data_IF_360706647672
#
_entry.id   IF_360706647672
#
_cell.length_a   1.000
_cell.length_b   1.000
_cell.length_c   1.000
_cell.angle_alpha   90.00
_cell.angle_beta   90.00
_cell.angle_gamma   90.00
#
_symmetry.space_group_name_H-M   'P 1'
#
loop_
_entity.id
_entity.type
_entity.pdbx_description
1 polymer ?
#
# COMPACT_ATOMS: atom_id res chain seq x y z
N UNK A 1 -6.92 -3.11 8.27
CA UNK A 1 -6.77 -4.49 8.26
C UNK A 1 -5.97 -5.14 9.83
N UNK A 2 -5.88 -5.94 10.86
CA UNK A 2 -4.71 -5.75 11.82
C UNK A 2 -4.32 -7.45 11.38
N UNK A 3 -3.30 -7.78 12.00
CA UNK A 3 -2.64 -8.78 11.53
C UNK A 3 -2.84 -10.20 11.92
N UNK A 4 -3.82 -10.05 13.19
CA UNK A 4 -5.09 -10.97 13.48
C UNK A 4 -6.28 -11.86 11.88
N UNK A 5 -6.55 -10.22 11.67
CA UNK A 5 -7.67 -10.06 10.43
C UNK A 5 -6.65 -10.88 9.30
N UNK A 6 -5.36 -10.72 9.37
CA UNK A 6 -4.54 -11.32 8.31
C UNK A 6 -4.33 -13.16 8.05
N UNK A 7 -4.14 -13.45 9.38
CA UNK A 7 -4.06 -14.85 9.61
C UNK A 7 -5.48 -15.29 9.28
N UNK A 8 -6.82 -14.93 10.00
CA UNK A 8 -7.78 -15.16 9.51
C UNK A 8 -7.92 -15.11 7.89
N UNK A 9 -7.37 -14.49 7.06
CA UNK A 9 -7.86 -14.65 5.73
C UNK A 9 -6.61 -15.51 4.75
N UNK A 10 -5.46 -16.05 5.86
CA UNK A 10 -4.42 -16.90 5.44
C UNK A 10 -5.22 -17.97 5.49
N UNK A 11 -6.06 -18.35 7.00
CA UNK A 11 -6.77 -20.04 6.96
C UNK A 11 -7.88 -19.95 6.11
N UNK A 12 -8.07 -18.85 5.15
CA UNK A 12 -10.03 -19.15 4.33
C UNK A 12 -9.08 -19.85 2.97
N UNK A 13 -9.86 -20.87 2.61
CA UNK A 13 -9.23 -21.70 1.66
C UNK A 13 -10.00 -20.94 0.23
N UNK A 14 -9.55 -19.82 0.14
CA UNK A 14 -10.13 -18.81 -0.96
C UNK A 14 -9.15 -18.83 -2.08
N UNK A 15 -9.13 -19.20 -3.44
CA UNK A 15 -8.06 -19.09 -4.30
C UNK A 15 -8.51 -17.64 -4.70
N UNK A 16 -7.71 -16.61 -4.73
CA UNK A 16 -7.96 -15.36 -5.64
C UNK A 16 -6.99 -15.58 -7.13
N UNK A 17 -7.91 -15.18 -8.03
CA UNK A 17 -6.99 -14.69 -9.39
C UNK A 17 -6.36 -14.12 -9.44
N UNK A 18 -5.01 -14.31 -10.29
CA UNK A 18 -3.82 -13.11 -10.16
C UNK A 18 -4.95 -11.86 -11.16
N UNK A 19 -5.61 -11.77 -11.92
CA UNK A 19 -6.20 -11.14 -12.28
C UNK A 19 -6.91 -9.66 -11.52
N UNK A 20 -7.50 -10.60 -10.39
CA UNK A 20 -7.44 -8.94 -9.44
C UNK A 20 -6.38 -8.66 -8.76
N UNK A 21 -5.65 -8.71 -8.48
CA UNK A 21 -4.21 -8.20 -7.81
C UNK A 21 -3.81 -7.46 -9.35
N UNK A 22 -3.81 -8.18 -10.38
CA UNK A 22 -3.24 -7.01 -11.47
C UNK A 22 -4.06 -6.02 -11.71
N UNK A 23 -5.53 -6.09 -11.90
CA UNK A 23 -6.59 -5.26 -12.27
C UNK A 23 -6.34 -4.01 -11.62
N UNK A 24 -6.13 -4.58 -9.61
CA UNK A 24 -5.76 -3.18 -8.71
C UNK A 24 -4.58 -2.41 -8.99
N UNK A 25 -3.88 -3.15 -9.15
CA UNK A 25 -2.30 -3.17 -9.19
C UNK A 25 -1.55 -1.86 -9.93
N UNK A 26 -1.76 -2.82 -10.97
CA UNK A 26 -1.14 -2.46 -12.52
C UNK A 26 -2.23 -1.89 -13.42
N UNK A 27 -3.68 -2.01 -13.15
CA UNK A 27 -4.28 -1.47 -13.91
C UNK A 27 -4.87 0.03 -13.15
N UNK A 28 -5.80 0.03 -11.64
CA UNK A 28 -6.47 0.85 -11.06
C UNK A 28 -5.18 1.85 -10.40
N UNK A 29 -4.35 1.66 -9.82
CA UNK A 29 -3.21 2.72 -9.44
C UNK A 29 -2.26 2.88 -10.47
N UNK A 30 -1.97 2.70 -11.25
CA UNK A 30 -1.16 3.39 -12.35
C UNK A 30 -1.45 4.07 -12.73
N UNK A 31 -3.04 3.83 -13.00
CA UNK A 31 -3.54 5.10 -13.64
C UNK A 31 -4.17 6.37 -12.98
N UNK A 32 -4.32 5.98 -11.53
CA UNK A 32 -4.74 6.45 -10.20
C UNK A 32 -3.43 7.74 -10.16
N UNK A 33 -2.32 6.64 -10.11
CA UNK A 33 -1.10 7.64 -9.63
C UNK A 33 -0.04 8.01 -10.54
N UNK A 34 -0.19 7.94 -11.86
CA UNK A 34 0.65 8.34 -12.85
C UNK A 34 1.70 8.38 -12.48
N UNK A 35 2.52 9.24 -12.90
CA UNK A 35 4.03 9.73 -12.51
C UNK A 35 4.39 9.26 -11.09
N UNK A 36 3.72 9.28 -10.20
CA UNK A 36 3.98 8.92 -8.90
C UNK A 36 3.92 7.68 -8.42
N UNK A 37 3.14 6.91 -9.48
CA UNK A 37 3.16 5.30 -9.01
C UNK A 37 4.27 4.68 -8.49
N UNK A 38 5.12 4.87 -9.14
CA UNK A 38 6.82 3.94 -8.49
C UNK A 38 7.29 4.47 -7.61
N UNK A 39 6.92 5.95 -7.10
CA UNK A 39 7.33 6.16 -5.55
C UNK A 39 6.57 6.29 -4.56
N UNK A 40 5.16 6.39 -4.77
CA UNK A 40 4.07 5.95 -4.06
C UNK A 40 4.00 4.73 -3.53
N UNK A 41 4.08 4.15 -4.22
CA UNK A 41 4.69 2.19 -3.93
C UNK A 41 5.75 1.98 -3.56
N UNK A 42 6.83 2.47 -3.35
CA UNK A 42 7.75 2.60 -2.92
C UNK A 42 7.72 2.73 -1.19
N UNK A 43 6.75 3.71 -1.50
CA UNK A 43 6.58 3.91 0.12
C UNK A 43 5.50 3.37 0.76
N UNK A 44 4.86 2.92 0.02
CA UNK A 44 3.41 1.99 0.82
C UNK A 44 4.31 0.79 1.32
N UNK A 45 5.23 -0.27 0.04
CA UNK A 45 6.10 -0.64 0.87
C UNK A 45 6.66 -0.91 2.22
N UNK A 46 7.41 -0.02 2.11
CA UNK A 46 8.11 0.37 3.38
C UNK A 46 7.32 0.63 4.53
N UNK A 47 5.83 1.17 4.20
CA UNK A 47 4.39 1.44 5.30
C UNK A 47 3.95 -0.19 5.54
N UNK A 48 3.82 -1.10 4.60
CA UNK A 48 3.71 -2.41 5.00
C UNK A 48 4.77 -2.97 5.82
N UNK A 49 5.60 -2.87 5.47
CA UNK A 49 6.80 -3.44 6.35
C UNK A 49 7.36 -3.01 7.44
N UNK A 50 6.73 -1.94 7.88
CA UNK A 50 6.61 -1.25 9.45
C UNK A 50 5.57 -2.47 10.13
N UNK A 51 4.32 -2.74 8.94
CA UNK A 51 3.22 -2.81 9.71
C UNK A 51 3.34 -5.01 10.05
N UNK A 52 3.94 -5.17 9.18
CA UNK A 52 4.48 -6.40 9.28
C UNK A 52 6.09 -6.27 9.42
N UNK A 53 6.40 -6.38 10.56
CA UNK A 53 8.02 -6.78 10.89
C UNK A 53 8.67 -8.29 10.79
N UNK A 54 9.58 -8.36 10.10
CA UNK A 54 10.17 -9.70 9.80
C UNK A 54 11.57 -10.16 11.12
N UNK A 55 10.77 -11.23 11.44
CA UNK A 55 12.20 -11.35 12.44
C UNK A 55 13.59 -11.83 12.07
N UNK A 56 13.31 -12.95 10.42
CA UNK A 56 14.03 -13.77 9.83
C UNK A 56 13.79 -13.10 8.31
N UNK A 57 15.03 -13.68 7.65
CA UNK A 57 14.65 -13.78 6.17
C UNK A 57 13.32 -14.85 5.98
N UNK A 58 13.58 -16.28 6.26
CA UNK A 58 12.46 -16.88 5.89
C UNK A 58 10.83 -16.48 6.48
N UNK A 59 10.79 -15.52 7.27
CA UNK A 59 9.59 -14.63 7.79
C UNK A 59 9.20 -13.52 5.97
N UNK A 60 10.49 -12.96 5.64
CA UNK A 60 10.01 -12.37 4.25
C UNK A 60 9.86 -13.34 2.89
N UNK A 61 10.40 -14.74 2.66
CA UNK A 61 9.85 -15.50 2.25
C UNK A 61 8.49 -15.68 2.70
N UNK A 62 7.88 -16.19 3.12
CA UNK A 62 6.88 -16.36 3.76
C UNK A 62 5.72 -15.39 3.47
N UNK A 63 6.07 -14.30 3.90
CA UNK A 63 5.27 -13.31 3.37
C UNK A 63 5.03 -12.53 2.46
N UNK A 64 5.96 -12.86 1.01
CA UNK A 64 5.92 -13.19 -0.12
C UNK A 64 5.01 -13.59 -1.13
N UNK A 65 5.06 -14.72 -0.67
CA UNK A 65 4.13 -15.92 -1.21
C UNK A 65 2.51 -15.86 -0.30
N UNK A 66 2.89 -15.14 0.89
CA UNK A 66 1.24 -14.62 1.26
C UNK A 66 0.48 -14.07 0.71
N UNK A 67 1.54 -12.56 0.63
CA UNK A 67 0.93 -11.43 -0.37
C UNK A 67 0.47 -11.33 -1.51
N UNK A 68 1.14 -12.77 -2.31
CA UNK A 68 0.85 -12.69 -3.78
C UNK A 68 1.58 -12.06 -4.34
N UNK A 69 3.23 -11.47 -3.78
CA UNK A 69 3.54 -10.83 -4.42
C UNK A 69 4.78 -11.76 -5.42
N UNK A 70 4.89 -12.99 -5.12
CA UNK A 70 5.83 -14.17 -5.82
C UNK A 70 6.53 -14.69 -5.37
N UNK A 71 7.84 -15.66 -5.45
CA UNK A 71 8.54 -16.57 -4.98
C UNK A 71 9.91 -15.66 -4.54
N UNK A 72 10.19 -15.38 -3.53
CA UNK A 72 11.61 -14.67 -3.26
C UNK A 72 12.29 -15.23 -2.54
N UNK A 73 13.60 -15.16 -3.21
CA UNK A 73 14.59 -16.04 -2.59
C UNK A 73 16.27 -15.42 -2.41
N UNK A 74 16.58 -15.48 -1.40
CA UNK A 74 17.91 -14.02 -1.58
C UNK A 74 19.54 -15.07 -1.89
N UNK A 75 19.74 -14.24 -2.86
CA UNK A 75 20.94 -15.05 -4.04
C UNK A 75 22.13 -14.60 -3.23
N UNK A 76 21.94 -13.51 -1.82
CA UNK A 76 23.30 -13.58 -1.08
C UNK A 76 23.30 -12.08 -0.41
N UNK A 77 23.98 -12.52 1.02
CA UNK A 77 24.09 -11.32 2.35
C UNK A 77 25.50 -11.16 2.15
N UNK A 78 25.58 -9.90 3.14
CA UNK A 78 26.56 -9.32 3.84
C UNK A 78 26.37 -8.36 4.86
N UNK A 79 27.00 -8.09 5.41
CA UNK A 79 26.91 -7.04 6.34
C UNK A 79 26.48 -5.42 5.98
N UNK A 80 26.24 -5.28 4.68
CA UNK A 80 25.71 -3.88 3.90
C UNK A 80 24.98 -3.90 2.60
N UNK A 81 24.63 -5.24 2.79
CA UNK A 81 24.36 -5.79 1.36
C UNK A 81 23.16 -6.78 1.22
N UNK A 82 21.73 -6.81 0.59
CA UNK A 82 21.15 -7.95 0.23
C UNK A 82 21.14 -8.30 -1.31
N UNK A 83 20.85 -9.42 -1.58
CA UNK A 83 20.53 -9.23 -3.18
C UNK A 83 19.41 -10.27 -2.88
N UNK A 84 18.71 -9.99 -3.55
CA UNK A 84 17.35 -11.46 -3.61
C UNK A 84 16.97 -11.12 -5.21
N UNK A 85 16.10 -12.28 -5.54
CA UNK A 85 15.60 -12.58 -6.48
C UNK A 85 14.10 -13.11 -6.61
N UNK A 86 13.19 -12.09 -7.18
CA UNK A 86 11.88 -11.72 -7.13
C UNK A 86 11.56 -13.28 -8.79
N UNK A 87 10.63 -14.33 -8.77
CA UNK A 87 10.40 -15.03 -9.20
C UNK A 87 8.68 -15.73 -9.20
N UNK A 88 8.05 -16.34 -10.51
CA UNK A 88 6.70 -16.82 -9.59
C UNK A 88 5.84 -16.52 -11.16
N UNK A 89 4.60 -17.15 -11.09
CA UNK A 89 4.01 -17.28 -12.51
C UNK A 89 3.38 -15.73 -12.26
N UNK A 90 2.90 -15.04 -11.33
CA UNK A 90 2.31 -13.66 -11.63
C UNK A 90 3.46 -12.88 -12.41
N UNK A 91 4.80 -12.93 -11.82
CA UNK A 91 6.05 -11.70 -12.08
C UNK A 91 6.12 -12.26 -13.57
N UNK A 92 6.46 -13.31 -13.47
CA UNK A 92 6.48 -13.45 -15.65
C UNK A 92 5.01 -13.07 -16.21
N UNK A 93 3.49 -13.66 -15.75
CA UNK A 93 2.69 -12.41 -16.57
C UNK A 93 3.02 -11.10 -16.63
N UNK A 94 3.14 -10.30 -15.06
CA UNK A 94 3.18 -9.12 -15.31
C UNK A 94 4.26 -8.44 -16.05
N UNK A 95 5.78 -9.09 -16.19
CA UNK A 95 6.80 -9.02 -17.35
C UNK A 95 6.28 -9.69 -18.90
N UNK A 96 5.81 -10.22 -18.75
CA UNK A 96 5.08 -10.77 -20.34
C UNK A 96 4.36 -9.64 -20.73
N UNK A 97 3.20 -8.95 -20.34
CA UNK A 97 2.50 -7.81 -20.00
C UNK A 97 2.91 -6.06 -20.31
N UNK A 98 3.74 -6.45 -19.93
CA UNK A 98 4.81 -5.09 -19.77
C UNK A 98 5.63 -5.17 -19.36
N UNK A 99 6.89 -4.93 -20.24
CA UNK A 99 8.09 -4.44 -20.04
C UNK A 99 9.14 -3.70 -19.04
N UNK A 100 8.32 -2.71 -19.00
CA UNK A 100 8.32 -1.81 -18.21
C UNK A 100 7.49 -1.92 -16.46
N UNK A 101 6.99 -3.22 -16.22
CA UNK A 101 6.44 -3.51 -15.24
C UNK A 101 7.22 -3.07 -13.96
N UNK A 102 6.35 -2.53 -13.14
CA UNK A 102 7.63 -2.00 -12.03
C UNK A 102 6.88 -2.76 -10.18
N UNK A 103 8.28 -2.60 -9.89
CA UNK A 103 8.64 -3.75 -7.77
C UNK A 103 8.68 -2.69 -7.11
N UNK A 104 8.47 -1.22 -7.42
CA UNK A 104 8.55 -0.08 -6.31
C UNK A 104 8.51 -1.02 -4.79
N UNK A 105 6.92 -1.51 -4.75
CA UNK A 105 6.75 -1.98 -3.82
C UNK A 105 7.26 -2.96 -2.75
N UNK A 106 7.61 -4.07 -3.66
CA UNK A 106 8.18 -4.89 -3.20
C UNK A 106 10.12 -4.77 -2.82
N UNK A 107 10.38 -3.84 -3.46
CA UNK A 107 11.54 -3.07 -2.99
C UNK A 107 11.36 -2.27 -1.69
N UNK A 108 10.65 -1.59 -1.82
CA UNK A 108 10.31 -0.72 -0.77
C UNK A 108 10.42 -1.38 0.43
N UNK A 109 9.61 -2.75 0.48
CA UNK A 109 9.33 -3.61 1.64
C UNK A 109 10.67 -4.08 1.76
N UNK A 110 11.18 -4.59 1.18
CA UNK A 110 13.13 -5.05 1.30
C UNK A 110 13.75 -4.04 1.93
N UNK A 111 13.36 -2.99 1.44
CA UNK A 111 14.65 -1.96 2.22
C UNK A 111 13.84 -1.68 3.58
N UNK A 112 12.81 -1.37 4.22
CA UNK A 112 12.61 -1.51 5.40
C UNK A 112 12.77 -2.55 5.91
N UNK A 113 12.39 -3.54 5.67
CA UNK A 113 12.81 -4.98 6.69
C UNK A 113 14.43 -4.91 7.15
N UNK A 114 15.38 -4.47 6.02
CA UNK A 114 16.53 -4.56 6.33
C UNK A 114 17.05 -3.10 7.19
N UNK A 115 16.33 -2.50 6.81
CA UNK A 115 16.50 -1.11 8.03
C UNK A 115 15.91 -1.02 9.35
N UNK A 116 15.02 -2.11 9.95
CA UNK A 116 14.15 -2.86 10.90
C UNK A 116 15.20 -3.91 11.66
N UNK A 117 16.19 -4.67 10.75
CA UNK A 117 17.09 -5.54 11.21
C UNK A 117 18.17 -5.25 11.85
N UNK A 118 18.36 -4.14 11.15
CA UNK A 118 20.18 -3.66 11.34
C UNK A 118 20.15 -2.18 12.31
N UNK A 119 18.74 -1.45 12.08
CA UNK A 119 18.90 0.06 12.62
C UNK A 119 19.46 1.03 12.24
N UNK A 120 20.02 0.98 11.17
CA UNK A 120 20.05 1.47 9.71
C UNK A 120 19.58 1.68 8.65
N UNK A 121 20.10 3.27 7.87
CA UNK A 121 18.93 3.23 7.02
C UNK A 121 19.46 2.42 5.64
N UNK A 122 18.32 2.29 4.85
CA UNK A 122 18.58 0.94 4.19
C UNK A 122 17.85 1.59 2.82
N UNK A 123 17.79 1.25 1.61
CA UNK A 123 17.57 1.56 0.62
C UNK A 123 17.53 0.65 -0.63
N UNK A 124 16.85 -0.10 -1.50
CA UNK A 124 16.57 -0.83 -2.38
C UNK A 124 16.11 0.00 -3.84
N UNK A 125 16.76 -1.22 -4.86
CA UNK A 125 16.53 -0.97 -6.12
C UNK A 125 16.34 -2.40 -6.95
N UNK A 126 15.63 -2.24 -7.89
CA UNK A 126 15.26 -3.51 -8.33
C UNK A 126 16.07 -3.32 -10.20
N UNK A 127 16.32 -4.59 -10.95
CA UNK A 127 16.59 -4.72 -11.92
C UNK A 127 15.93 -5.57 -12.60
N UNK A 128 15.18 -5.75 -13.91
CA UNK A 128 14.49 -6.68 -14.55
C UNK A 128 15.60 -7.52 -15.21
N UNK A 129 15.58 -9.19 -14.70
CA UNK A 129 16.10 -10.45 -15.26
C UNK A 129 16.25 -10.56 -16.78
N UNK A 130 17.32 -11.08 -17.81
CA UNK A 130 17.48 -11.56 -18.91
C UNK A 130 16.20 -12.04 -18.97
N UNK A 131 15.42 -12.47 -20.51
CA UNK A 131 14.13 -13.08 -21.12
C UNK A 131 13.16 -12.89 -19.87
N UNK A 132 12.98 -12.19 -19.11
CA UNK A 132 11.78 -12.14 -18.36
C UNK A 132 11.31 -12.95 -17.72
N UNK A 133 12.51 -14.12 -16.48
CA UNK A 133 12.29 -14.81 -15.76
C UNK A 133 12.11 -14.32 -14.70
N UNK A 134 12.13 -13.41 -14.09
CA UNK A 134 12.44 -12.36 -12.87
C UNK A 134 12.42 -11.33 -12.67
N UNK A 135 12.81 -10.93 -11.51
CA UNK A 135 13.34 -9.34 -11.32
C UNK A 135 14.52 -9.60 -9.94
N UNK A 136 15.91 -8.94 -10.13
CA UNK A 136 16.50 -8.92 -9.15
C UNK A 136 16.28 -8.09 -7.94
N UNK A 137 16.55 -7.80 -6.91
CA UNK A 137 16.71 -6.61 -6.16
C UNK A 137 18.32 -6.69 -5.23
N UNK A 138 18.64 -5.32 -5.09
CA UNK A 138 19.85 -5.05 -4.51
C UNK A 138 19.64 -3.99 -3.69
N UNK A 139 19.49 -4.45 -2.01
CA UNK A 139 19.25 -3.48 -0.83
C UNK A 139 20.59 -3.28 -0.19
N UNK A 140 20.97 -1.98 0.04
CA UNK A 140 22.13 -1.70 0.85
C UNK A 140 21.75 -0.84 1.79
N UNK A 141 22.67 -0.99 3.02
CA UNK A 141 22.39 -0.13 3.89
C UNK A 141 23.48 0.77 4.22
N UNK A 142 23.21 1.78 5.18
CA UNK A 142 24.54 2.71 6.13
C UNK A 142 24.48 2.53 7.27
N UNK A 143 25.27 1.52 7.31
CA UNK A 143 25.69 1.65 9.17
C UNK A 143 26.06 2.51 10.47
N UNK A 144 26.44 4.04 9.30
CA UNK A 144 26.82 5.38 9.89
C UNK A 144 25.56 5.98 10.22
N UNK A 145 24.84 5.59 9.61
CA UNK A 145 23.30 6.19 9.23
C UNK A 145 22.10 5.77 10.01
N UNK A 146 22.45 5.47 11.99
CA UNK A 146 21.23 4.66 12.42
C UNK A 146 20.26 5.18 12.41
N UNK A 147 18.76 4.44 12.58
CA UNK A 147 17.52 4.92 12.45
C UNK A 147 17.00 4.19 14.07
N UNK A 148 16.52 5.16 14.24
CA UNK A 148 15.59 4.63 15.66
C UNK A 148 14.44 3.63 15.43
N UNK A 149 14.75 2.61 15.30
CA UNK A 149 13.53 1.34 14.72
C UNK A 149 12.75 0.88 16.23
N UNK A 150 12.82 1.34 17.27
CA UNK A 150 12.65 0.83 18.69
C UNK A 150 10.78 1.45 18.68
N UNK A 151 10.06 2.09 18.24
CA UNK A 151 9.14 2.61 17.91
C UNK A 151 8.38 1.87 17.34
N UNK A 152 9.53 1.39 16.09
CA UNK A 152 8.06 -0.01 15.09
C UNK A 152 8.32 -0.96 15.95
N UNK A 153 9.16 -1.17 16.81
CA UNK A 153 8.98 -3.14 17.61
C UNK A 153 7.95 -2.72 18.71
N UNK A 154 8.15 -1.58 19.42
CA UNK A 154 7.39 -1.56 20.41
C UNK A 154 5.85 -1.38 20.11
N UNK A 155 5.47 -0.61 19.01
CA UNK A 155 4.17 -0.39 18.50
C UNK A 155 3.55 -1.44 17.67
N UNK A 156 4.36 -2.60 16.94
CA UNK A 156 4.03 -3.96 16.86
C UNK A 156 3.22 -4.80 18.10
N UNK A 157 4.76 -4.69 19.38
CA UNK A 157 4.49 -5.15 20.57
C UNK A 157 3.06 -4.93 20.70
N UNK A 158 2.89 -3.52 20.90
CA UNK A 158 1.85 -3.23 22.01
C UNK A 158 0.17 -3.26 21.34
N UNK A 159 0.55 -3.44 19.68
CA UNK A 159 -0.82 -3.95 19.23
C UNK A 159 -0.87 -6.05 19.11
N UNK A 160 0.04 -6.16 19.10
CA UNK A 160 -0.11 -8.19 19.40
C UNK A 160 -0.51 -8.26 20.89
N UNK A 161 -0.39 -7.74 21.62
CA UNK A 161 -1.03 -7.55 23.08
C UNK A 161 -2.23 -7.10 23.28
N UNK A 162 -2.49 -5.93 22.95
CA UNK A 162 -3.79 -5.53 22.55
C UNK A 162 -4.29 -6.42 21.63
N UNK A 163 -4.62 -7.13 20.49
CA UNK A 163 -5.24 -7.85 19.69
C UNK A 163 -5.16 -9.20 20.90
N UNK A 164 -4.37 -9.59 21.53
CA UNK A 164 -4.54 -11.04 22.25
C UNK A 164 -5.30 -10.91 23.69
N UNK A 165 -5.36 -9.74 24.29
CA UNK A 165 -6.47 -9.35 24.92
C UNK A 165 -8.20 -9.17 24.52
N UNK A 166 -8.50 -8.40 23.40
CA UNK A 166 -9.25 -8.60 22.50
C UNK A 166 -9.81 -9.98 22.60
N UNK A 167 -9.08 -11.01 21.70
CA UNK A 167 -9.58 -11.89 21.40
C UNK A 167 -9.98 -12.97 22.36
N UNK A 168 -9.49 -12.70 23.35
CA UNK A 168 -9.35 -13.37 25.00
C UNK A 168 -10.89 -13.30 25.41
N UNK A 169 -11.53 -11.60 25.18
CA UNK A 169 -12.44 -11.34 25.99
C UNK A 169 -13.68 -11.43 24.57
N UNK A 170 -13.51 -11.93 23.17
CA UNK A 170 -14.59 -12.21 22.70
C UNK A 170 -15.02 -13.89 22.85
N UNK A 171 -13.94 -14.15 22.87
CA UNK A 171 -13.75 -16.02 22.95
C UNK A 171 -14.80 -15.99 24.54
N UNK A 172 -13.95 -15.47 25.52
CA UNK A 172 -14.63 -15.34 27.04
C UNK A 172 -16.22 -14.98 26.72
N UNK A 173 -16.67 -14.10 26.14
CA UNK A 173 -18.20 -13.39 26.45
C UNK A 173 -19.25 -14.51 24.95
N UNK A 174 -18.28 -14.75 24.21
CA UNK A 174 -19.14 -15.87 23.26
C UNK A 174 -19.27 -17.46 24.12
N UNK A 175 -18.15 -17.46 25.14
CA UNK A 175 -18.65 -18.82 26.13
C UNK A 175 -19.42 -18.57 27.04
N UNK A 176 -19.59 -17.26 27.35
CA UNK A 176 -20.71 -17.04 28.32
C UNK A 176 -22.05 -16.76 27.83
N UNK A 177 -22.04 -16.28 26.65
CA UNK A 177 -23.29 -16.58 25.52
C UNK A 177 -23.55 -17.71 25.12
N UNK A 178 -22.98 -18.83 24.98
CA UNK A 178 -23.49 -20.02 24.47
C UNK A 178 -24.24 -21.12 25.50
N UNK A 179 -23.76 -20.18 26.88
CA UNK A 179 -24.52 -20.63 27.67
C UNK A 179 -25.55 -20.32 28.75
N UNK A 180 -26.61 -19.87 27.94
CA UNK A 180 -27.79 -19.58 27.98
C UNK A 180 -28.91 -19.50 27.13
N UNK A 181 -29.80 -20.52 27.28
CA UNK A 181 -30.87 -20.19 26.40
C UNK A 181 -30.97 -20.54 24.84
N UNK A 182 -31.84 -21.17 24.44
CA UNK A 182 -32.38 -21.44 22.96
C UNK A 182 -33.31 -20.42 22.69
N UNK A 183 -32.84 -20.61 21.54
CA UNK A 183 -33.89 -19.64 19.99
C UNK A 183 -32.92 -17.95 19.89
N UNK A 184 -32.24 -17.79 19.38
CA UNK A 184 -32.36 -16.66 18.20
C UNK A 184 -31.62 -16.99 17.25
N UNK A 185 -32.35 -16.63 16.38
CA UNK A 185 -32.46 -16.90 14.97
C UNK A 185 -31.58 -15.76 14.42
N UNK A 186 -30.54 -15.21 13.53
CA UNK A 186 -29.86 -14.09 13.00
C UNK A 186 -29.49 -13.90 12.38
N UNK A 187 -30.66 -13.45 11.17
CA UNK A 187 -30.05 -12.92 9.58
C UNK A 187 -29.53 -11.45 10.54
N UNK A 188 -28.60 -11.33 10.08
CA UNK A 188 -27.62 -9.96 10.57
C UNK A 188 -27.18 -8.95 9.16
N UNK A 189 -28.68 -8.38 8.52
CA UNK A 189 -28.42 -7.65 7.37
C UNK A 189 -27.16 -6.39 8.13
N UNK A 190 -26.72 -6.77 6.69
CA UNK A 190 -25.12 -5.87 6.11
C UNK A 190 -25.57 -4.44 6.60
N UNK A 191 -27.03 -4.22 6.48
CA UNK A 191 -27.21 -2.15 6.26
C UNK A 191 -27.25 -1.77 7.28
N UNK A 192 -27.87 -2.31 8.33
CA UNK A 192 -28.06 -1.56 9.53
C UNK A 192 -26.11 -0.54 9.75
N UNK A 193 -24.96 -1.29 9.81
CA UNK A 193 -24.01 -1.30 9.90
C UNK A 193 -23.28 0.36 9.13
N UNK A 194 -24.05 0.41 7.96
CA UNK A 194 -23.61 2.06 6.89
C UNK A 194 -24.45 2.32 7.45
N UNK A 195 -25.29 2.69 7.82
CA UNK A 195 -26.39 3.78 8.25
C UNK A 195 -26.28 4.78 9.79
N UNK A 196 -24.86 4.23 10.07
CA UNK A 196 -24.42 4.92 11.41
C UNK A 196 -23.63 5.29 11.26
N UNK A 197 -23.13 5.67 10.17
CA UNK A 197 -22.24 6.41 9.75
C UNK A 197 -23.32 7.75 9.12
N UNK A 198 -23.16 8.66 10.56
CA UNK A 198 -23.60 10.23 10.39
C UNK A 198 -22.69 11.42 9.89
N UNK A 199 -22.48 11.29 8.43
CA UNK A 199 -21.36 12.15 7.89
C UNK A 199 -21.86 13.77 8.78
N UNK A 200 -22.58 13.80 9.00
CA UNK A 200 -22.95 15.40 9.55
C UNK A 200 -22.34 15.90 10.84
N UNK A 201 -21.29 15.09 11.54
CA UNK A 201 -21.13 15.55 12.71
C UNK A 201 -19.45 15.70 12.33
N UNK A 202 -18.78 16.07 11.58
CA UNK A 202 -17.95 16.36 11.45
C UNK A 202 -17.39 18.27 11.28
N UNK A 203 -17.51 18.20 12.67
CA UNK A 203 -17.08 19.97 13.31
C UNK A 203 -15.61 20.47 12.06
N UNK A 204 -15.69 20.82 10.72
CA UNK A 204 -14.86 21.64 10.10
C UNK A 204 -13.94 23.00 11.40
N UNK A 205 -13.06 22.59 11.61
CA UNK A 205 -12.45 24.13 12.03
C UNK A 205 -12.83 25.06 11.47
N UNK A 206 -13.75 25.81 12.25
CA UNK A 206 -13.79 27.71 11.77
C UNK A 206 -12.27 28.60 11.84
N UNK A 207 -12.77 28.71 10.17
CA UNK A 207 -11.71 29.71 10.07
C UNK A 207 -11.54 31.08 10.68
N UNK A 208 -10.40 31.45 10.95
CA UNK A 208 -10.80 33.29 11.58
C UNK A 208 -10.81 33.69 10.48
N UNK A 209 -11.68 35.17 10.35
CA UNK A 209 -11.60 36.31 10.00
C UNK A 209 -10.59 36.82 9.53
N UNK A 210 -9.64 36.59 8.14
CA UNK A 210 -8.79 37.62 7.48
C UNK A 210 -9.84 38.60 7.03
N UNK A 211 -9.92 40.33 7.39
CA UNK A 211 -10.49 40.85 6.99
C UNK A 211 -9.71 40.99 5.27
N UNK A 212 -10.66 41.35 4.46
CA UNK A 212 -9.76 42.04 3.07
C UNK A 212 -10.93 41.97 2.37
N UNK A 213 -12.32 42.94 3.07
CA UNK A 213 -13.27 43.46 1.68
C UNK A 213 -12.81 44.51 1.38
N UNK A 214 -12.39 44.75 -0.07
CA UNK A 214 -12.25 45.59 -0.61
C UNK A 214 -11.68 45.63 -2.15
N UNK A 215 -12.92 44.99 -3.06
CA UNK A 215 -13.15 45.91 -4.47
C UNK A 215 -14.51 45.07 -5.05
N UNK A 216 -14.96 45.54 -5.47
CA UNK A 216 -16.54 45.84 -6.43
C UNK A 216 -16.18 45.30 -7.83
N UNK A 217 -16.51 44.53 -8.70
CA UNK A 217 -16.86 44.42 -10.01
C UNK A 217 -17.06 42.79 -10.38
N UNK A 218 -18.61 42.94 -10.75
CA UNK A 218 -19.72 41.65 -11.50
C UNK A 218 -18.64 41.87 -13.12
N UNK A 219 -18.00 40.21 -12.19
CA UNK A 219 -18.24 39.54 -14.13
C UNK A 219 -18.27 37.99 -13.44
N UNK A 220 -19.28 37.61 -14.02
CA UNK A 220 -19.48 36.30 -14.09
C UNK A 220 -18.51 35.52 -15.07
N UNK A 221 -17.43 35.31 -15.17
CA UNK A 221 -16.27 34.17 -16.01
C UNK A 221 -17.28 32.87 -16.23
N UNK A 222 -18.09 32.38 -17.24
CA UNK A 222 -18.26 31.41 -17.82
C UNK A 222 -17.46 30.54 -18.18
N UNK A 223 -16.52 29.26 -17.00
CA UNK A 223 -15.51 28.89 -17.74
C UNK A 223 -16.12 27.38 -18.79
N UNK A 224 -17.32 27.65 -19.84
CA UNK A 224 -17.50 26.74 -20.99
C UNK A 224 -17.33 27.75 -22.38
N UNK A 225 -16.91 29.37 -22.21
CA UNK A 225 -17.06 29.57 -23.61
C UNK A 225 -15.53 29.89 -24.33
N UNK A 226 -15.41 28.84 -25.01
CA UNK A 226 -14.14 28.62 -25.83
C UNK A 226 -14.68 30.13 -27.27
N UNK A 227 -14.19 30.93 -27.35
CA UNK A 227 -14.09 31.65 -28.76
C UNK A 227 -13.70 31.03 -29.99
N UNK A 228 -14.00 30.37 -30.93
CA UNK A 228 -14.30 29.94 -32.10
C UNK A 228 -13.66 31.26 -33.10
N UNK A 229 -12.08 31.12 -33.83
CA UNK A 229 -12.07 31.75 -34.66
C UNK A 229 -11.56 31.29 -35.79
N UNK A 230 -12.12 31.22 -37.35
CA UNK A 230 -11.88 30.82 -38.34
C UNK A 230 -11.80 31.75 -39.38
N UNK A 231 -10.27 31.75 -39.72
CA UNK A 231 -10.26 32.64 -41.06
C UNK A 231 -10.94 33.65 -41.57
N UNK A 232 -9.84 34.65 -42.12
CA UNK A 232 -9.58 35.07 -43.48
C UNK A 232 -8.48 36.21 -43.27
N UNK A 233 -7.56 35.95 -44.67
CA UNK A 233 -6.95 37.16 -45.27
C UNK A 233 -6.77 38.55 -45.15
N UNK A 234 -5.77 39.00 -45.43
CA UNK A 234 -4.09 38.61 -46.54
C UNK A 234 -3.23 39.73 -46.65
N UNK A 235 -2.09 39.51 -46.86
CA UNK A 235 -1.08 40.15 -47.62
C UNK A 235 0.11 40.34 -47.65
N UNK A 236 1.41 39.94 -47.91
CA UNK A 236 2.65 40.25 -48.70
C UNK A 236 3.10 41.47 -48.80
N UNK A 237 4.10 42.09 -48.43
CA UNK A 237 5.46 42.27 -49.56
C UNK A 237 7.04 42.07 -49.04
N UNK A 238 7.28 40.79 -49.54
CA UNK A 238 9.06 40.85 -49.44
C UNK A 238 9.68 42.33 -48.83
N UNK A 239 10.62 42.23 -48.59
CA UNK A 239 12.24 42.33 -49.13
C UNK A 239 13.04 41.60 -48.00
#
# INVERSE_FOLDING_TARGET
MNSYDYDKILQTNFQVNSFALTLLRDGLLKNLLQEDYPHILYWAGKEIARQFPTDALSSVVTFFDNAGFGTIEIASQDSKNQRWYLTGDLVKQRLGLDKSADFSLEAGFLAQQLETQTGAIAEATFKLMKKNEGVSFEVVTDLNETVDVSDIKQRVAARESFLRQTHENIEHAKIINIRDDGDISHEQSITDSLLAFKFDDIDLPKEAPTSLSALSGDDEIDPFNFPTSTDAESQSPFS
#
